data_IF_143233606746
#
_entry.id   IF_143233606746
#
_cell.length_a   1.000
_cell.length_b   1.000
_cell.length_c   1.000
_cell.angle_alpha   90.00
_cell.angle_beta   90.00
_cell.angle_gamma   90.00
#
_symmetry.space_group_name_H-M   'P 1'
#
loop_
_entity.id
_entity.type
_entity.pdbx_description
1 polymer ?
#
# COMPACT_ATOMS: atom_id res chain seq x y z
N UNK A 1 6.36 -5.17 16.35
CA UNK A 1 6.44 -5.28 15.26
C UNK A 1 6.47 -3.35 15.01
N UNK A 2 7.40 -3.64 14.70
CA UNK A 2 7.95 -1.96 14.06
C UNK A 2 6.62 -1.21 12.94
N UNK A 3 6.17 -0.45 12.45
CA UNK A 3 5.95 0.25 11.44
C UNK A 3 6.22 0.71 11.18
N UNK A 4 7.04 1.11 9.87
CA UNK A 4 6.17 0.22 8.91
C UNK A 4 7.30 -0.93 8.90
N UNK A 5 7.03 -2.33 8.58
CA UNK A 5 7.54 -3.39 8.85
C UNK A 5 8.07 -3.61 7.53
N UNK A 6 8.85 -3.73 7.22
CA UNK A 6 10.21 -4.81 5.87
C UNK A 6 9.01 -5.60 4.69
N UNK A 7 9.72 -6.21 4.15
CA UNK A 7 9.15 -7.29 3.83
C UNK A 7 9.52 -8.65 4.21
N UNK A 8 8.79 -9.72 4.87
CA UNK A 8 9.39 -10.87 5.09
C UNK A 8 9.85 -11.36 4.46
N UNK A 9 10.27 -12.90 4.73
CA UNK A 9 11.34 -13.41 3.72
C UNK A 9 10.12 -14.79 2.47
N UNK A 10 9.41 -14.60 2.56
CA UNK A 10 7.95 -15.21 1.86
C UNK A 10 7.83 -13.99 0.44
N UNK A 11 7.58 -12.41 1.70
CA UNK A 11 7.33 -11.51 0.87
C UNK A 11 8.33 -11.14 -0.63
N UNK A 12 9.62 -11.33 0.27
CA UNK A 12 10.87 -11.18 -0.83
C UNK A 12 10.62 -12.21 -1.67
N UNK A 13 10.12 -13.34 -1.78
CA UNK A 13 9.88 -14.32 -3.21
C UNK A 13 9.01 -14.15 -3.92
N UNK A 14 8.07 -13.75 -3.35
CA UNK A 14 6.66 -13.20 -3.88
C UNK A 14 7.37 -11.74 -4.85
N UNK A 15 8.21 -10.98 -4.44
CA UNK A 15 8.73 -9.83 -5.15
C UNK A 15 9.24 -10.27 -6.32
N UNK A 16 9.89 -11.60 -5.87
CA UNK A 16 11.22 -11.66 -6.70
C UNK A 16 10.37 -12.48 -7.93
N UNK A 17 9.22 -12.97 -7.82
CA UNK A 17 8.03 -14.12 -8.47
C UNK A 17 7.37 -13.30 -9.58
N UNK A 18 6.81 -12.09 -8.41
CA UNK A 18 6.13 -10.96 -9.38
C UNK A 18 7.24 -10.78 -10.42
N UNK A 19 8.37 -10.14 -10.25
CA UNK A 19 9.73 -9.09 -11.44
C UNK A 19 9.67 -10.47 -12.57
N UNK A 20 9.78 -11.58 -11.89
CA UNK A 20 9.76 -12.94 -13.10
C UNK A 20 8.79 -12.41 -14.09
N UNK A 21 7.48 -12.72 -13.60
CA UNK A 21 5.84 -12.83 -14.04
C UNK A 21 6.02 -11.48 -15.26
N UNK A 22 6.59 -10.03 -14.79
CA UNK A 22 6.47 -8.97 -15.33
C UNK A 22 7.85 -8.57 -15.94
N UNK A 23 8.37 -9.84 -16.40
CA UNK A 23 9.83 -9.40 -17.00
C UNK A 23 9.61 -9.11 -18.91
N UNK A 24 8.83 -9.50 -19.26
CA UNK A 24 8.39 -9.14 -20.62
C UNK A 24 8.04 -7.94 -21.23
N UNK A 25 7.07 -7.57 -19.65
CA UNK A 25 6.23 -5.91 -19.89
C UNK A 25 7.51 -4.92 -19.90
N UNK A 26 6.81 -3.89 -20.58
CA UNK A 26 7.86 -3.07 -20.73
C UNK A 26 7.20 -1.63 -19.98
N UNK A 27 7.93 -1.19 -18.77
CA UNK A 27 7.78 -0.16 -17.65
C UNK A 27 8.43 1.07 -18.36
N UNK A 28 7.40 2.35 -18.65
CA UNK A 28 8.41 3.52 -18.79
C UNK A 28 9.36 4.37 -17.22
N UNK A 29 8.11 3.52 -15.98
CA UNK A 29 8.79 3.95 -14.90
C UNK A 29 8.15 3.64 -14.06
N UNK A 30 8.50 3.26 -12.96
CA UNK A 30 8.21 2.59 -11.51
C UNK A 30 8.32 3.36 -10.35
N UNK A 31 6.85 3.52 -9.93
CA UNK A 31 6.23 4.54 -8.68
C UNK A 31 6.09 3.46 -7.38
N UNK A 32 6.47 4.01 -6.62
CA UNK A 32 6.37 3.53 -4.85
C UNK A 32 6.09 4.26 -3.58
N UNK A 33 5.13 4.00 -3.18
CA UNK A 33 5.63 4.96 -1.86
C UNK A 33 6.75 4.41 -1.36
N UNK A 34 6.63 5.68 -0.28
CA UNK A 34 7.94 5.36 0.85
C UNK A 34 8.01 4.29 1.69
N UNK A 35 6.71 3.67 1.85
CA UNK A 35 6.81 2.34 2.85
C UNK A 35 7.80 1.50 2.44
N UNK A 36 9.12 0.71 3.01
CA UNK A 36 9.76 0.27 2.56
C UNK A 36 9.36 -0.94 2.22
N UNK A 37 8.33 -1.67 2.64
CA UNK A 37 7.92 -2.82 1.98
C UNK A 37 7.75 -2.95 0.70
N UNK A 38 7.06 -1.67 0.40
CA UNK A 38 6.54 -1.52 -0.97
C UNK A 38 7.85 -0.96 -2.21
N UNK A 39 8.67 -0.04 -1.33
CA UNK A 39 9.99 -0.38 -1.82
C UNK A 39 10.75 -1.19 -2.27
N UNK A 40 11.01 -2.03 -1.60
CA UNK A 40 11.20 -3.52 -1.50
C UNK A 40 10.94 -4.16 -2.68
N UNK A 41 9.46 -4.47 -2.56
CA UNK A 41 8.98 -5.25 -3.87
C UNK A 41 8.95 -4.58 -5.64
N UNK A 42 9.27 -3.04 -5.34
CA UNK A 42 9.68 -2.13 -6.42
C UNK A 42 10.28 -2.26 -6.82
N UNK A 43 12.04 -2.43 -5.72
CA UNK A 43 13.27 -2.46 -6.83
C UNK A 43 13.18 -4.09 -6.67
N UNK A 44 12.97 -5.39 -6.32
CA UNK A 44 12.91 -6.36 -6.97
C UNK A 44 12.50 -6.23 -8.57
N UNK A 45 11.31 -5.33 -8.77
CA UNK A 45 11.09 -5.04 -10.42
C UNK A 45 12.48 -4.06 -11.15
N UNK A 46 12.44 -3.48 -10.68
CA UNK A 46 13.70 -2.17 -10.77
C UNK A 46 14.58 -2.56 -11.24
N UNK A 47 15.26 -3.42 -10.43
CA UNK A 47 16.74 -3.95 -10.78
C UNK A 47 16.73 -4.54 -12.07
N UNK A 48 15.55 -5.56 -12.65
CA UNK A 48 15.59 -6.46 -13.91
C UNK A 48 15.13 -5.37 -14.75
N UNK A 49 14.28 -4.91 -15.00
CA UNK A 49 14.11 -3.46 -15.94
C UNK A 49 15.18 -2.26 -16.22
N UNK A 50 16.14 -2.02 -15.58
CA UNK A 50 17.36 -1.30 -15.14
C UNK A 50 16.45 0.07 -14.87
N UNK A 51 15.35 0.36 -14.19
CA UNK A 51 14.77 1.72 -13.98
C UNK A 51 14.98 2.41 -12.83
N UNK A 52 14.91 3.36 -12.67
CA UNK A 52 14.91 3.60 -11.09
C UNK A 52 13.17 3.97 -10.56
N UNK A 53 13.44 3.53 -9.16
CA UNK A 53 12.41 3.83 -8.42
C UNK A 53 11.71 5.74 -7.82
N UNK A 54 10.95 5.91 -7.86
CA UNK A 54 10.56 7.37 -8.16
C UNK A 54 9.25 6.99 -6.98
N UNK A 55 9.97 8.09 -5.98
CA UNK A 55 9.03 7.95 -4.52
C UNK A 55 7.66 8.70 -4.85
N UNK A 56 6.81 8.20 -4.28
CA UNK A 56 5.56 8.83 -4.32
C UNK A 56 4.46 8.48 -3.16
N UNK A 57 4.50 8.73 -2.06
CA UNK A 57 3.69 9.20 -1.01
C UNK A 57 2.22 9.60 -1.04
N UNK A 58 1.86 9.85 -1.92
CA UNK A 58 0.45 9.77 -2.33
C UNK A 58 -0.19 8.14 -2.47
N UNK A 59 0.83 7.06 -2.50
CA UNK A 59 0.79 5.82 -2.93
C UNK A 59 1.02 5.20 -1.73
N UNK A 60 0.68 5.64 -0.81
CA UNK A 60 0.89 5.12 0.76
C UNK A 60 -0.32 4.52 0.82
N UNK A 61 -0.86 2.90 1.58
CA UNK A 61 -2.22 2.60 1.93
C UNK A 61 -2.98 3.84 2.69
N UNK A 62 -3.97 3.24 3.23
CA UNK A 62 -5.37 3.86 4.03
C UNK A 62 -4.48 4.06 5.14
N UNK A 63 -4.55 5.09 5.97
CA UNK A 63 -4.06 5.09 7.33
C UNK A 63 -5.07 4.90 8.06
N UNK A 64 -4.90 3.74 8.95
CA UNK A 64 -6.26 3.13 9.72
C UNK A 64 -5.74 3.89 11.54
N UNK A 65 -4.94 4.49 11.45
CA UNK A 65 -4.63 5.32 12.92
C UNK A 65 -4.62 4.60 14.19
N UNK A 66 -5.60 4.41 15.19
CA UNK A 66 -5.61 3.66 16.22
C UNK A 66 -5.51 2.08 15.96
N UNK A 67 -5.91 1.68 15.01
CA UNK A 67 -6.31 0.17 14.51
C UNK A 67 -4.52 -0.29 13.48
N UNK A 68 -3.43 0.64 13.37
CA UNK A 68 -2.75 0.26 12.15
C UNK A 68 -1.95 -0.56 13.27
N UNK A 69 -1.28 -1.10 14.84
CA UNK A 69 -1.09 -1.89 15.54
C UNK A 69 -1.85 -3.04 15.88
N UNK A 70 -3.13 -2.83 15.70
CA UNK A 70 -3.91 -4.36 16.20
C UNK A 70 -4.59 -5.11 15.12
N UNK A 71 -4.60 -6.46 15.64
CA UNK A 71 -4.93 -7.38 15.04
C UNK A 71 -6.43 -7.45 14.53
N UNK A 72 -6.70 -8.20 14.03
CA UNK A 72 -8.65 -8.13 13.73
C UNK A 72 -9.19 -8.85 14.91
N UNK A 73 -8.89 -9.47 16.07
CA UNK A 73 -9.06 -10.15 17.06
C UNK A 73 -9.54 -8.80 18.13
N UNK A 74 -8.15 -8.17 18.51
CA UNK A 74 -7.64 -6.84 19.06
C UNK A 74 -8.86 -5.69 18.57
N UNK A 75 -9.01 -5.93 17.17
CA UNK A 75 -9.73 -4.63 16.92
C UNK A 75 -11.09 -4.52 17.49
N UNK A 76 -11.87 -6.25 16.89
CA UNK A 76 -13.05 -6.62 17.30
C UNK A 76 -13.57 -6.39 19.19
N UNK A 77 -12.53 -6.69 19.87
CA UNK A 77 -12.47 -6.55 21.30
C UNK A 77 -12.27 -5.40 21.95
N UNK A 78 -11.33 -4.62 21.41
CA UNK A 78 -11.11 -3.49 21.88
C UNK A 78 -12.11 -2.39 21.15
N UNK A 79 -12.56 -1.98 20.06
CA UNK A 79 -13.05 -1.02 19.56
C UNK A 79 -14.24 -1.24 18.70
N UNK A 80 -15.38 -2.58 19.33
CA UNK A 80 -16.24 -2.98 18.21
C UNK A 80 -17.16 -1.82 17.63
N UNK A 81 -18.05 -0.75 18.62
CA UNK A 81 -18.83 0.38 18.22
C UNK A 81 -18.29 1.01 17.34
N UNK A 82 -16.70 0.94 16.97
CA UNK A 82 -16.12 2.03 15.91
C UNK A 82 -15.91 1.03 14.55
N UNK A 83 -15.51 -0.24 14.98
CA UNK A 83 -15.70 -1.22 13.74
C UNK A 83 -17.30 -0.71 13.59
N UNK A 84 -17.79 -1.15 14.10
CA UNK A 84 -18.97 -1.65 13.03
C UNK A 84 -19.41 -0.53 12.48
N UNK A 85 -19.45 1.13 12.59
CA UNK A 85 -19.58 1.87 11.79
C UNK A 85 -18.76 2.28 11.03
N UNK A 86 -17.22 1.81 10.79
CA UNK A 86 -16.62 1.67 9.78
C UNK A 86 -16.66 1.04 8.48
N UNK A 87 -17.27 -0.25 9.33
CA UNK A 87 -17.57 -1.27 8.29
C UNK A 87 -18.95 -0.95 7.64
N UNK A 88 -20.01 0.09 8.35
CA UNK A 88 -20.87 0.36 7.71
C UNK A 88 -20.72 1.70 6.67
N UNK A 89 -19.58 2.01 7.03
CA UNK A 89 -19.53 3.54 6.44
C UNK A 89 -17.67 3.76 6.54
N UNK A 90 -17.02 3.22 5.29
CA UNK A 90 -15.61 4.08 5.43
C UNK A 90 -14.76 5.15 4.93
N UNK A 91 -16.17 6.32 4.87
CA UNK A 91 -16.10 7.65 5.15
C UNK A 91 -16.16 7.93 6.68
N UNK A 92 -16.59 7.25 7.41
CA UNK A 92 -16.42 7.77 8.84
C UNK A 92 -15.20 7.19 9.28
N UNK A 93 -13.84 8.16 9.72
CA UNK A 93 -13.06 8.44 10.14
C UNK A 93 -12.52 7.19 11.36
N UNK A 94 -11.54 6.66 11.23
CA UNK A 94 -10.82 6.24 12.42
C UNK A 94 -10.43 7.17 13.26
N UNK A 95 -10.05 7.07 14.67
CA UNK A 95 -9.54 7.92 15.53
C UNK A 95 -7.90 8.20 14.70
N UNK A 96 -7.40 9.54 14.79
CA UNK A 96 -5.87 9.56 13.99
C UNK A 96 -6.12 9.02 12.37
N UNK A 97 -7.15 8.21 11.75
CA UNK A 97 -6.77 7.75 10.54
C UNK A 97 -7.69 8.26 9.50
N UNK A 98 -7.36 8.39 8.44
CA UNK A 98 -7.52 8.93 7.60
C UNK A 98 -9.37 8.59 6.71
N UNK A 99 -9.85 9.41 6.10
CA UNK A 99 -11.53 8.85 5.40
C UNK A 99 -11.08 8.38 4.29
N UNK A 100 -11.83 7.47 3.61
CA UNK A 100 -12.38 7.20 2.11
C UNK A 100 -11.84 7.57 0.94
N UNK A 101 -12.46 8.86 1.21
CA UNK A 101 -12.29 10.28 0.51
C UNK A 101 -10.94 10.77 0.06
N UNK A 102 -10.55 11.21 1.49
CA UNK A 102 -9.02 11.50 1.42
C UNK A 102 -8.33 10.42 1.06
N UNK A 103 -8.43 9.31 1.40
CA UNK A 103 -7.87 8.18 0.65
C UNK A 103 -7.76 8.51 -0.71
N UNK A 104 -8.23 8.29 -1.15
CA UNK A 104 -9.42 8.45 -2.75
C UNK A 104 -8.72 9.78 -3.19
N UNK A 105 -8.66 10.90 -2.60
CA UNK A 105 -8.10 12.20 -3.60
C UNK A 105 -6.74 12.24 -3.36
N UNK A 106 -5.90 11.24 -2.83
CA UNK A 106 -4.02 11.73 -2.99
C UNK A 106 -3.52 10.60 -3.84
N UNK A 107 -4.66 9.37 -3.83
CA UNK A 107 -4.34 8.02 -5.06
C UNK A 107 -4.86 8.44 -6.66
N UNK A 108 -5.87 9.34 -6.89
CA UNK A 108 -6.74 10.25 -8.10
C UNK A 108 -5.85 11.21 -8.18
N UNK A 109 -5.27 12.11 -7.20
CA UNK A 109 -4.08 13.18 -7.35
C UNK A 109 -2.97 12.57 -8.60
N UNK A 110 -2.40 11.53 -8.41
CA UNK A 110 -1.36 10.67 -8.53
C UNK A 110 -1.53 10.66 -10.17
N UNK A 111 -2.68 10.05 -9.99
CA UNK A 111 -3.44 9.38 -11.48
C UNK A 111 -3.39 10.55 -12.62
N UNK A 112 -4.07 11.25 -11.72
CA UNK A 112 -4.58 12.96 -12.61
C UNK A 112 -3.57 13.55 -13.03
N UNK A 113 -2.18 13.70 -12.34
CA UNK A 113 -0.62 14.65 -12.43
C UNK A 113 -0.62 14.12 -13.92
N UNK A 114 -0.76 13.56 -14.91
CA UNK A 114 -0.77 13.32 -16.47
C UNK A 114 0.30 12.27 -16.55
N UNK A 115 0.45 11.53 -15.55
CA UNK A 115 1.37 9.85 -15.22
C UNK A 115 0.60 8.95 -16.22
N UNK A 116 0.34 9.03 -17.47
CA UNK A 116 -0.39 8.27 -18.31
C UNK A 116 0.12 6.88 -19.01
N UNK A 117 1.22 6.67 -18.82
CA UNK A 117 2.01 5.37 -19.11
C UNK A 117 2.01 4.47 -18.53
N UNK A 118 1.22 4.35 -17.43
CA UNK A 118 0.63 3.82 -16.48
C UNK A 118 0.47 1.89 -16.52
N UNK A 119 1.44 1.68 -17.30
CA UNK A 119 1.22 0.10 -17.15
C UNK A 119 2.01 -0.57 -16.00
N UNK A 120 1.02 -1.21 -15.09
CA UNK A 120 1.45 -2.02 -13.56
C UNK A 120 1.65 -1.17 -12.82
N UNK A 121 0.60 -0.23 -12.04
CA UNK A 121 0.77 0.42 -10.63
C UNK A 121 0.67 -0.67 -9.60
N UNK A 122 1.41 -1.55 -9.37
CA UNK A 122 1.50 -1.83 -8.29
C UNK A 122 1.15 -1.57 -6.85
N UNK A 123 0.77 -1.42 -7.13
CA UNK A 123 0.12 -0.82 -5.21
C UNK A 123 -0.03 -1.96 -4.56
N UNK A 124 1.06 -2.41 -3.72
CA UNK A 124 0.92 -3.66 -2.29
C UNK A 124 0.81 -2.70 -1.36
N UNK A 125 -0.87 -2.66 -1.10
CA UNK A 125 -1.23 -2.44 0.45
C UNK A 125 -1.50 -3.42 0.74
N UNK A 126 -0.92 -3.56 2.16
CA UNK A 126 -1.58 -4.53 2.87
C UNK A 126 -2.05 -4.16 4.13
N UNK A 127 -3.52 -4.34 3.94
CA UNK A 127 -3.97 -4.37 5.12
C UNK A 127 -3.54 -4.94 6.33
N UNK A 128 -3.22 -4.33 7.17
CA UNK A 128 -2.27 -4.98 8.50
C UNK A 128 -4.08 -5.62 9.38
N UNK A 129 -4.61 -4.96 8.90
CA UNK A 129 -6.23 -5.76 9.74
C UNK A 129 -6.86 -6.86 9.03
N UNK A 130 -6.33 -7.50 8.02
CA UNK A 130 -6.78 -9.04 7.63
C UNK A 130 -5.90 -9.92 7.82
N UNK A 131 -5.23 -10.31 8.94
CA UNK A 131 -4.84 -11.96 9.25
C UNK A 131 -5.23 -12.08 10.44
#
# INVERSE_FOLDING_TARGET
MEYPAPLSDVGKEQAEHLARRLADEKFNAIYASDLKRAWETAAAIAEKENLAIVSEPRLREMDFGVLESLTWDEVQRKYPEMLERWLEDYNQPVEGGETLDAFSMHVLSFRDSGNRKMYGLLSITYSCCVQ
#
